data_IF_426182318572
#
_entry.id   IF_426182318572
#
_cell.length_a   1.000
_cell.length_b   1.000
_cell.length_c   1.000
_cell.angle_alpha   90.00
_cell.angle_beta   90.00
_cell.angle_gamma   90.00
#
_symmetry.space_group_name_H-M   'P 1'
#
loop_
_entity.id
_entity.type
_entity.pdbx_description
1 polymer ?
#
# COMPACT_ATOMS: atom_id res chain seq x y z
N UNK A 1 -17.30 -58.43 42.27
CA UNK A 1 -16.57 -57.54 41.21
C UNK A 1 -17.17 -56.67 40.52
N UNK A 2 -17.00 -55.55 40.63
CA UNK A 2 -17.63 -54.48 39.89
C UNK A 2 -16.74 -53.78 38.60
N UNK A 3 -16.99 -54.14 37.61
CA UNK A 3 -16.56 -53.21 36.67
C UNK A 3 -16.89 -51.83 36.19
N UNK A 4 -15.67 -51.14 36.03
CA UNK A 4 -15.86 -49.59 35.63
C UNK A 4 -15.45 -49.90 34.42
N UNK A 5 -16.37 -49.35 33.47
CA UNK A 5 -16.15 -48.65 32.55
C UNK A 5 -15.79 -47.08 32.19
N UNK A 6 -14.58 -47.37 31.67
CA UNK A 6 -14.09 -45.97 31.34
C UNK A 6 -14.62 -45.57 30.02
N UNK A 7 -15.51 -44.52 29.69
CA UNK A 7 -15.90 -43.57 28.76
C UNK A 7 -14.73 -43.28 28.46
N UNK A 8 -13.77 -42.59 27.03
CA UNK A 8 -13.29 -41.76 26.67
C UNK A 8 -13.75 -41.00 25.58
N UNK A 9 -14.46 -40.11 25.70
CA UNK A 9 -14.74 -38.64 25.03
C UNK A 9 -13.72 -38.20 24.20
N UNK A 10 -13.80 -38.70 23.18
CA UNK A 10 -13.31 -38.57 21.74
C UNK A 10 -13.84 -36.85 21.38
N UNK A 11 -13.34 -35.98 21.61
CA UNK A 11 -13.62 -34.61 21.05
C UNK A 11 -12.72 -34.49 19.90
N UNK A 12 -13.77 -34.12 18.78
CA UNK A 12 -13.95 -33.78 17.57
C UNK A 12 -13.61 -32.21 17.71
N UNK A 13 -12.57 -32.00 17.83
CA UNK A 13 -12.29 -30.15 17.59
C UNK A 13 -12.42 -30.11 15.97
N UNK A 14 -13.73 -29.54 15.86
CA UNK A 14 -14.05 -29.08 14.21
C UNK A 14 -12.66 -28.05 14.07
N UNK A 15 -11.75 -28.70 13.09
CA UNK A 15 -11.16 -27.45 12.20
C UNK A 15 -12.18 -26.84 11.35
N UNK A 16 -12.15 -25.25 12.20
CA UNK A 16 -12.48 -24.04 11.44
C UNK A 16 -12.00 -23.86 10.20
N UNK A 17 -12.57 -24.60 9.32
CA UNK A 17 -13.00 -24.32 7.69
C UNK A 17 -11.86 -22.63 7.42
N UNK A 18 -10.71 -22.58 6.70
CA UNK A 18 -10.11 -21.62 6.77
C UNK A 18 -10.94 -20.90 5.64
N UNK A 19 -11.38 -19.87 6.55
CA UNK A 19 -12.31 -18.86 5.69
C UNK A 19 -11.49 -18.14 4.38
N UNK A 20 -11.73 -18.42 3.43
CA UNK A 20 -11.64 -18.14 2.19
C UNK A 20 -10.89 -16.34 1.89
N UNK A 21 -10.38 -15.88 1.22
CA UNK A 21 -9.84 -14.46 0.93
C UNK A 21 -11.00 -13.79 0.75
N UNK A 22 -11.74 -13.02 0.56
CA UNK A 22 -13.03 -12.26 -0.10
C UNK A 22 -12.71 -12.05 -1.27
N UNK A 23 -13.84 -12.27 -2.34
CA UNK A 23 -13.47 -12.65 -3.56
C UNK A 23 -12.91 -11.12 -4.54
N UNK A 24 -13.88 -10.12 -3.63
CA UNK A 24 -13.90 -8.75 -4.35
C UNK A 24 -12.50 -8.02 -3.66
N UNK A 25 -11.43 -8.70 -3.25
CA UNK A 25 -10.22 -8.15 -2.77
C UNK A 25 -9.44 -9.07 -3.64
N UNK A 26 -9.47 -10.38 -4.27
CA UNK A 26 -8.45 -11.01 -5.19
C UNK A 26 -8.70 -11.69 -6.22
N UNK A 27 -10.31 -11.16 -6.65
CA UNK A 27 -10.47 -11.00 -8.41
C UNK A 27 -10.35 -10.05 -8.97
N UNK A 28 -9.21 -9.87 -9.95
CA UNK A 28 -9.27 -8.28 -10.41
C UNK A 28 -8.97 -8.72 -12.07
N UNK A 29 -9.41 -7.22 -12.88
CA UNK A 29 -9.18 -7.59 -14.33
C UNK A 29 -8.58 -5.90 -14.73
N UNK A 30 -8.05 -5.62 -15.87
CA UNK A 30 -8.20 -4.60 -16.06
C UNK A 30 -9.32 -4.12 -16.41
N UNK A 31 -9.81 -3.05 -16.39
CA UNK A 31 -11.01 -2.15 -16.22
C UNK A 31 -10.73 -1.61 -17.50
N UNK A 32 -12.11 -2.26 -18.42
CA UNK A 32 -11.62 -2.72 -19.82
C UNK A 32 -11.98 -1.22 -20.82
N UNK A 33 -12.63 -0.21 -20.46
CA UNK A 33 -12.98 0.85 -20.66
C UNK A 33 -11.42 2.04 -20.88
N UNK A 34 -10.79 2.03 -19.67
CA UNK A 34 -9.86 2.21 -18.98
C UNK A 34 -8.77 2.02 -17.99
N UNK A 35 -8.02 1.17 -18.69
CA UNK A 35 -7.26 -0.06 -18.23
C UNK A 35 -5.84 0.94 -17.41
N UNK A 36 -5.66 2.45 -18.32
CA UNK A 36 -4.46 2.89 -17.56
C UNK A 36 -5.27 4.63 -17.22
N UNK A 37 -5.31 5.13 -16.29
CA UNK A 37 -5.84 6.45 -15.80
C UNK A 37 -5.19 8.11 -15.74
N UNK A 38 -3.69 7.38 -15.17
CA UNK A 38 -2.73 8.56 -15.32
C UNK A 38 -1.63 8.30 -15.28
N UNK A 39 -1.01 9.20 -16.23
CA UNK A 39 0.72 8.54 -16.81
C UNK A 39 1.52 10.00 -16.20
N UNK A 40 2.96 9.64 -16.71
CA UNK A 40 4.26 10.89 -16.02
C UNK A 40 3.90 12.08 -17.49
N UNK A 41 3.63 13.23 -17.41
CA UNK A 41 3.10 14.31 -18.50
C UNK A 41 4.08 13.81 -19.88
N UNK A 42 5.44 13.14 -20.09
CA UNK A 42 5.90 13.16 -21.05
C UNK A 42 7.03 14.22 -21.27
N UNK A 43 7.89 14.39 -22.21
CA UNK A 43 8.78 15.29 -22.99
C UNK A 43 9.42 16.13 -22.04
N UNK A 44 9.47 17.41 -22.01
CA UNK A 44 10.17 17.79 -20.93
C UNK A 44 9.38 18.80 -19.84
N UNK A 45 8.55 17.78 -19.29
CA UNK A 45 7.75 17.91 -17.78
C UNK A 45 8.84 17.57 -16.67
N UNK A 46 8.09 18.49 -15.49
CA UNK A 46 8.99 18.15 -13.99
C UNK A 46 8.73 16.46 -14.18
N UNK A 47 7.59 15.82 -14.00
CA UNK A 47 6.59 14.86 -14.10
C UNK A 47 6.58 13.75 -15.09
N UNK A 48 7.91 13.74 -16.30
CA UNK A 48 7.96 13.42 -17.53
C UNK A 48 7.52 11.76 -17.40
N UNK A 49 7.67 10.90 -16.20
CA UNK A 49 8.13 9.95 -15.68
C UNK A 49 6.98 10.07 -14.32
N UNK A 50 6.11 9.11 -13.75
CA UNK A 50 5.67 9.06 -12.55
C UNK A 50 6.51 7.33 -12.69
N UNK A 51 6.62 7.28 -11.28
CA UNK A 51 6.58 6.21 -10.46
C UNK A 51 6.65 5.79 -9.20
N UNK A 52 6.63 4.37 -8.51
CA UNK A 52 6.37 4.36 -7.44
C UNK A 52 4.74 4.23 -6.62
N UNK A 53 5.00 3.71 -5.78
CA UNK A 53 3.17 3.97 -4.88
C UNK A 53 3.35 5.30 -4.73
N UNK A 54 1.80 6.39 -5.48
CA UNK A 54 1.06 6.82 -5.22
C UNK A 54 0.05 7.05 -4.43
N UNK A 55 -0.62 7.57 -3.91
CA UNK A 55 -2.10 7.56 -3.03
C UNK A 55 -2.84 8.28 -3.84
N UNK A 56 -4.14 7.64 -3.00
CA UNK A 56 -5.42 7.92 -3.40
C UNK A 56 -6.53 8.28 -2.55
N UNK A 57 -6.45 9.61 -2.17
CA UNK A 57 -7.43 9.82 -0.89
C UNK A 57 -9.02 10.08 -1.71
N UNK A 58 -10.24 10.06 -0.84
CA UNK A 58 -11.78 10.34 -1.50
C UNK A 58 -11.91 11.24 -0.47
N UNK A 59 -12.51 12.46 -0.99
CA UNK A 59 -13.08 13.41 -0.38
C UNK A 59 -14.49 14.04 -0.57
N UNK A 60 -15.87 14.05 0.12
CA UNK A 60 -16.82 13.87 -0.48
C UNK A 60 -16.82 13.55 -2.30
N UNK A 61 -17.27 14.49 -2.90
CA UNK A 61 -17.33 13.87 -4.53
C UNK A 61 -15.68 13.70 -5.13
N UNK A 62 -14.65 13.98 -4.74
CA UNK A 62 -13.60 14.13 -4.87
C UNK A 62 -12.78 13.24 -4.63
N UNK A 63 -11.65 12.81 -5.64
CA UNK A 63 -10.74 12.03 -5.61
C UNK A 63 -9.29 13.04 -5.58
N UNK A 64 -8.91 12.57 -4.78
CA UNK A 64 -7.06 13.14 -4.60
C UNK A 64 -6.06 12.23 -4.89
N UNK A 65 -5.35 12.52 -5.70
CA UNK A 65 -4.36 11.36 -6.35
C UNK A 65 -2.81 12.60 -5.92
N UNK A 66 -2.06 11.85 -5.01
CA UNK A 66 -0.51 12.47 -4.87
C UNK A 66 0.18 11.37 -5.54
N UNK A 67 1.06 11.56 -6.18
CA UNK A 67 2.22 10.71 -6.97
C UNK A 67 3.67 11.50 -7.01
N UNK A 68 4.31 10.33 -7.27
CA UNK A 68 5.35 10.73 -7.12
C UNK A 68 6.25 10.97 -8.80
N UNK A 69 6.30 12.30 -8.99
CA UNK A 69 7.30 12.67 -10.78
C UNK A 69 8.65 13.28 -10.35
N UNK A 70 8.79 12.28 -11.66
CA UNK A 70 10.64 13.11 -12.04
C UNK A 70 10.93 12.93 -13.26
N UNK A 71 11.86 14.00 -14.06
CA UNK A 71 12.70 14.01 -14.74
C UNK A 71 14.68 14.10 -14.47
N UNK A 72 14.68 12.78 -14.79
CA UNK A 72 16.62 12.41 -14.59
C UNK A 72 17.02 13.77 -15.33
N UNK A 73 16.89 13.93 -16.75
CA UNK A 73 17.39 15.11 -17.53
C UNK A 73 17.18 16.58 -17.04
N UNK A 74 16.73 16.91 -15.89
CA UNK A 74 16.04 18.20 -15.21
C UNK A 74 16.78 18.30 -13.73
N UNK A 75 16.60 17.18 -12.90
CA UNK A 75 16.65 16.90 -11.47
C UNK A 75 16.76 15.79 -11.33
N UNK A 76 18.23 15.70 -10.06
CA UNK A 76 18.24 14.41 -9.53
C UNK A 76 17.27 13.93 -7.99
N UNK A 77 16.08 15.01 -8.06
CA UNK A 77 15.31 14.55 -7.43
C UNK A 77 13.60 13.60 -7.85
N UNK A 78 13.23 13.24 -6.58
CA UNK A 78 11.47 12.68 -6.68
C UNK A 78 10.47 13.66 -6.25
N UNK A 79 9.91 14.63 -7.04
CA UNK A 79 8.74 15.36 -6.47
C UNK A 79 7.99 14.94 -6.63
N UNK A 80 6.98 15.57 -5.35
CA UNK A 80 5.30 15.25 -4.69
C UNK A 80 4.77 16.21 -5.91
N UNK A 81 3.71 15.37 -6.61
CA UNK A 81 2.70 15.63 -7.37
C UNK A 81 0.84 15.85 -7.05
N UNK A 82 0.49 16.85 -7.64
CA UNK A 82 -1.36 16.51 -6.99
C UNK A 82 -1.91 16.27 -8.26
N UNK A 83 -3.24 15.64 -8.31
CA UNK A 83 -3.97 15.30 -9.27
C UNK A 83 -5.34 15.55 -8.60
N UNK A 84 -6.76 15.54 -9.24
CA UNK A 84 -7.85 15.29 -8.92
C UNK A 84 -8.83 15.17 -10.03
N UNK A 85 -9.67 14.13 -9.43
CA UNK A 85 -10.59 13.39 -10.66
C UNK A 85 -12.34 13.76 -9.44
N UNK A 86 -13.31 13.57 -10.15
CA UNK A 86 -14.68 13.45 -9.95
C UNK A 86 -15.07 11.58 -9.92
N UNK A 87 -14.30 11.04 -10.65
CA UNK A 87 -14.68 9.72 -10.62
C UNK A 87 -13.78 8.40 -10.73
N UNK A 88 -12.53 9.42 -10.13
CA UNK A 88 -11.08 8.07 -10.35
C UNK A 88 -10.67 7.33 -11.58
N UNK A 89 -11.39 8.33 -12.48
CA UNK A 89 -10.60 8.10 -14.09
C UNK A 89 -10.14 8.88 -14.45
N UNK A 90 -10.81 10.26 -14.88
CA UNK A 90 -10.56 11.24 -15.48
C UNK A 90 -9.85 12.41 -14.48
N UNK A 91 -8.36 12.04 -14.71
CA UNK A 91 -7.63 13.29 -13.78
C UNK A 91 -7.05 14.77 -14.06
N UNK A 92 -7.18 15.79 -13.57
CA UNK A 92 -6.58 16.64 -13.91
C UNK A 92 -5.80 17.14 -12.48
N UNK A 93 -4.20 17.58 -13.56
CA UNK A 93 -3.03 18.04 -12.90
C UNK A 93 -3.35 19.34 -12.14
N UNK A 94 -2.87 19.24 -10.49
CA UNK A 94 -2.68 20.82 -9.96
C UNK A 94 -2.12 21.58 -10.99
N UNK A 95 -2.89 22.74 -11.34
CA UNK A 95 -2.16 23.95 -11.82
C UNK A 95 -0.05 24.32 -11.13
N UNK A 96 -0.66 23.90 -9.34
CA UNK A 96 0.44 24.53 -9.00
C UNK A 96 1.73 23.41 -8.69
N UNK A 97 1.12 22.27 -9.43
CA UNK A 97 2.68 21.08 -9.44
C UNK A 97 3.77 21.46 -9.47
N UNK A 98 4.84 21.13 -9.41
CA UNK A 98 4.96 19.83 -7.86
C UNK A 98 4.49 20.93 -6.96
N UNK A 99 3.23 20.09 -5.93
CA UNK A 99 3.05 20.50 -4.78
C UNK A 99 4.35 20.82 -3.41
N UNK A 100 5.43 19.53 -3.81
CA UNK A 100 6.32 19.79 -3.00
C UNK A 100 7.63 19.44 -3.71
N UNK A 101 8.72 20.29 -3.78
CA UNK A 101 10.06 19.81 -4.54
C UNK A 101 11.02 20.04 -3.73
N UNK A 102 11.47 20.40 -2.32
CA UNK A 102 12.51 20.66 -1.56
C UNK A 102 12.99 18.98 -0.89
N UNK A 103 12.52 18.38 -0.92
CA UNK A 103 12.80 16.67 -1.02
C UNK A 103 13.08 15.90 -1.54
N UNK A 104 13.41 14.63 -1.73
CA UNK A 104 13.17 13.42 -2.41
C UNK A 104 11.76 12.68 -1.94
N UNK A 105 10.57 12.86 -2.37
CA UNK A 105 9.43 12.04 -2.19
C UNK A 105 8.93 11.08 -3.11
N UNK A 106 9.04 9.18 -2.47
CA UNK A 106 8.87 8.71 -2.95
C UNK A 106 7.80 7.46 -2.22
N UNK A 107 7.62 6.44 -2.79
CA UNK A 107 6.61 5.28 -2.24
C UNK A 107 5.59 6.22 -0.82
N UNK A 108 4.59 7.10 -1.52
CA UNK A 108 3.84 8.20 -0.65
C UNK A 108 2.73 7.72 0.17
N UNK A 109 2.68 7.26 1.36
CA UNK A 109 1.00 6.71 1.94
C UNK A 109 0.68 8.59 2.78
N UNK A 110 -1.14 8.67 2.29
CA UNK A 110 -1.78 9.96 3.06
C UNK A 110 -2.57 9.88 4.13
N UNK A 111 -2.53 9.61 5.12
CA UNK A 111 -3.71 9.84 6.13
C UNK A 111 -4.21 10.85 6.55
N UNK A 112 -5.68 11.54 6.04
CA UNK A 112 -6.39 12.51 7.24
C UNK A 112 -6.98 11.95 8.44
N UNK A 113 -6.12 12.82 9.54
CA UNK A 113 -6.61 12.72 10.83
C UNK A 113 -6.28 14.03 11.75
N UNK A 114 -7.63 14.58 12.53
CA UNK A 114 -7.74 15.35 13.21
C UNK A 114 -8.20 16.55 12.32
N UNK A 115 -8.52 16.92 10.89
CA UNK A 115 -8.48 17.64 9.72
C UNK A 115 -6.61 18.06 9.11
N UNK A 116 -5.83 17.22 9.50
CA UNK A 116 -4.45 17.57 9.00
C UNK A 116 -4.85 16.45 8.14
N UNK A 117 -3.49 16.46 7.13
CA UNK A 117 -3.01 15.36 6.60
C UNK A 117 -1.40 15.29 6.93
N UNK A 118 -0.82 14.00 7.01
CA UNK A 118 0.03 13.40 7.23
C UNK A 118 0.38 12.58 6.16
N UNK A 119 1.99 12.90 5.34
CA UNK A 119 2.31 11.77 4.25
C UNK A 119 3.56 11.44 5.49
N UNK A 120 3.80 10.34 4.68
CA UNK A 120 4.87 9.33 4.71
C UNK A 120 5.54 8.85 3.50
N UNK A 121 6.98 8.93 3.62
CA UNK A 121 7.11 8.73 2.31
C UNK A 121 8.51 8.30 2.56
N UNK A 122 9.07 7.70 1.31
CA UNK A 122 10.49 7.28 1.08
C UNK A 122 10.98 8.47 0.83
N UNK A 123 11.99 8.69 1.19
CA UNK A 123 13.40 10.11 1.13
C UNK A 123 14.74 9.26 0.57
N UNK A 124 15.86 10.15 0.27
CA UNK A 124 17.56 9.18 -0.16
C UNK A 124 18.10 8.74 0.66
N UNK A 125 18.38 7.61 0.04
CA UNK A 125 18.47 6.51 0.26
C UNK A 125 17.99 5.80 1.29
N UNK A 126 16.41 5.27 1.11
CA UNK A 126 15.63 4.52 1.20
C UNK A 126 15.33 5.23 2.61
N UNK A 127 15.31 6.23 3.04
CA UNK A 127 15.04 6.97 4.26
C UNK A 127 13.31 7.26 4.65
N UNK A 128 12.53 7.25 5.75
CA UNK A 128 11.11 6.77 5.10
C UNK A 128 11.17 8.03 6.49
N UNK A 129 10.44 9.29 5.96
CA UNK A 129 10.20 10.88 6.37
C UNK A 129 8.88 10.96 6.46
N UNK A 130 8.54 11.86 7.01
CA UNK A 130 6.93 12.69 7.32
C UNK A 130 6.94 14.36 6.75
N UNK A 131 5.85 14.42 6.09
CA UNK A 131 5.53 15.86 5.56
C UNK A 131 4.14 16.08 6.10
N UNK A 132 3.52 17.29 6.70
CA UNK A 132 2.18 17.63 7.33
C UNK A 132 1.83 18.30 6.26
N UNK A 133 0.36 18.40 6.16
CA UNK A 133 -0.22 19.11 5.43
C UNK A 133 -1.75 20.08 5.88
N UNK A 134 -2.21 21.40 5.94
CA UNK A 134 -3.49 21.83 6.43
C UNK A 134 -4.54 21.06 5.35
N UNK A 135 -4.22 21.14 4.26
CA UNK A 135 -5.12 21.67 2.65
C UNK A 135 -4.74 20.45 1.65
N UNK A 136 -3.29 19.51 1.99
CA UNK A 136 -2.95 18.54 0.75
C UNK A 136 -2.15 19.07 0.09
N UNK A 137 -1.92 20.49 -0.07
CA UNK A 137 -1.21 20.90 -1.22
C UNK A 137 -0.14 21.63 -0.71
N UNK A 138 0.12 22.43 0.15
CA UNK A 138 1.60 22.70 1.11
C UNK A 138 2.05 22.17 1.98
N UNK A 139 2.95 21.78 2.05
CA UNK A 139 3.59 20.53 2.79
C UNK A 139 4.68 21.04 3.47
N UNK A 140 5.24 20.97 4.58
CA UNK A 140 5.85 21.38 5.62
C UNK A 140 6.39 19.92 5.93
N UNK A 141 7.85 20.08 6.00
CA UNK A 141 8.36 19.01 6.41
C UNK A 141 8.53 18.56 7.85
N UNK A 142 8.69 17.51 8.44
CA UNK A 142 8.76 17.34 9.85
C UNK A 142 10.19 16.28 9.84
N UNK A 143 10.79 15.57 8.47
CA UNK A 143 12.40 15.10 8.70
C UNK A 143 11.63 13.60 8.82
N UNK A 144 12.97 12.64 8.96
CA UNK A 144 12.58 11.69 8.89
C UNK A 144 12.34 10.73 10.23
N UNK A 145 11.61 9.71 10.09
CA UNK A 145 11.33 8.80 10.86
C UNK A 145 12.14 8.72 12.08
N UNK A 146 11.88 8.94 13.34
CA UNK A 146 12.66 8.48 14.61
C UNK A 146 11.93 6.62 14.76
N UNK A 147 12.68 5.29 13.95
CA UNK A 147 12.06 4.44 14.43
C UNK A 147 13.12 3.37 15.26
N UNK A 148 12.62 3.19 16.23
CA UNK A 148 13.31 2.11 17.68
C UNK A 148 12.69 0.73 17.64
N UNK A 149 13.50 0.16 18.34
CA UNK A 149 13.48 -1.27 18.75
C UNK A 149 12.55 -1.44 19.78
N UNK A 150 12.06 -2.22 20.29
CA UNK A 150 11.16 -2.56 21.40
C UNK A 150 11.67 -2.35 22.23
N UNK A 151 13.10 -2.35 23.00
CA UNK A 151 13.61 -1.53 23.81
C UNK A 151 13.78 -0.33 24.05
N UNK A 152 13.05 0.60 23.07
CA UNK A 152 13.59 1.83 22.87
C UNK A 152 14.88 2.31 22.25
N UNK A 153 15.94 1.15 22.11
CA UNK A 153 16.85 1.62 21.51
C UNK A 153 16.57 2.12 19.28
N UNK A 154 17.52 3.15 19.13
CA UNK A 154 17.62 3.08 17.44
C UNK A 154 17.61 1.97 16.63
N UNK A 155 16.97 1.54 15.72
CA UNK A 155 17.32 0.55 14.93
C UNK A 155 18.44 0.60 14.39
N UNK A 156 18.63 -0.70 13.73
CA UNK A 156 20.51 -0.58 13.07
C UNK A 156 20.55 -0.03 12.16
N UNK A 157 21.44 0.90 11.51
CA UNK A 157 21.70 1.75 10.48
C UNK A 157 21.44 0.89 9.15
N UNK A 158 20.90 1.69 8.29
CA UNK A 158 20.68 1.11 7.18
C UNK A 158 19.70 1.66 6.70
N UNK A 159 19.08 1.46 5.46
CA UNK A 159 17.70 1.64 4.92
C UNK A 159 16.67 1.26 5.72
N UNK A 160 15.46 2.24 5.66
CA UNK A 160 13.86 1.70 6.34
C UNK A 160 13.06 2.56 5.12
N UNK A 161 12.23 2.25 4.37
CA UNK A 161 11.65 2.92 3.21
C UNK A 161 10.36 2.48 3.25
N UNK A 162 9.71 2.73 1.95
CA UNK A 162 8.12 2.37 1.87
C UNK A 162 7.14 2.03 2.72
N UNK A 163 7.11 3.44 3.45
CA UNK A 163 6.55 3.39 4.83
C UNK A 163 5.46 3.58 4.41
N UNK A 164 3.98 2.54 5.10
CA UNK A 164 2.78 2.81 5.17
C UNK A 164 2.00 2.74 6.31
N UNK A 165 1.34 3.92 6.87
CA UNK A 165 0.94 4.48 8.10
C UNK A 165 -0.83 4.43 8.11
N UNK A 166 -1.25 4.35 9.47
CA UNK A 166 -3.00 4.71 9.56
C UNK A 166 -2.60 4.90 11.13
N UNK A 167 -4.34 5.16 11.24
CA UNK A 167 -4.41 5.56 12.56
C UNK A 167 -5.62 4.72 12.93
N UNK A 168 -5.43 4.20 13.67
CA UNK A 168 -6.72 3.14 14.34
C UNK A 168 -7.12 3.43 16.39
N UNK A 169 -7.71 3.35 16.65
CA UNK A 169 -7.85 3.63 18.43
C UNK A 169 -7.06 3.76 19.30
N UNK A 170 -6.76 5.73 18.51
CA UNK A 170 -6.04 6.39 19.59
C UNK A 170 -4.36 5.77 19.23
N UNK A 171 -3.91 5.14 17.97
CA UNK A 171 -2.42 4.77 18.11
C UNK A 171 -2.25 4.88 16.21
N UNK A 172 -1.26 5.24 16.46
CA UNK A 172 -1.07 5.52 14.79
C UNK A 172 0.02 3.75 14.41
N UNK A 173 -0.39 3.09 13.42
CA UNK A 173 0.57 2.02 13.22
C UNK A 173 1.56 2.47 12.06
N UNK A 174 2.67 1.77 11.96
CA UNK A 174 3.45 2.06 10.77
C UNK A 174 4.11 0.69 10.22
N UNK A 175 3.92 0.21 9.38
CA UNK A 175 4.56 -0.80 8.29
C UNK A 175 5.48 0.24 7.41
N UNK A 176 6.94 -0.84 7.55
CA UNK A 176 8.24 0.12 6.79
C UNK A 176 9.00 -1.01 6.35
N UNK A 177 9.71 -1.20 5.30
CA UNK A 177 10.65 -1.61 4.47
C UNK A 177 12.21 -1.97 4.83
N UNK A 178 12.85 -2.99 5.10
CA UNK A 178 14.06 -2.55 5.34
C UNK A 178 15.22 -3.49 4.57
N UNK A 179 15.94 -2.48 3.53
CA UNK A 179 16.76 -3.68 2.32
C UNK A 179 16.41 -4.51 2.19
N UNK A 180 14.73 -4.75 1.47
CA UNK A 180 14.66 -5.89 0.63
C UNK A 180 14.15 -7.39 1.54
N UNK A 181 14.70 -7.34 3.00
CA UNK A 181 14.60 -8.45 3.75
C UNK A 181 13.17 -8.55 4.36
N UNK A 182 11.90 -7.91 4.47
CA UNK A 182 11.08 -7.76 4.84
C UNK A 182 10.21 -6.17 5.31
N UNK A 183 9.23 -6.46 6.00
CA UNK A 183 8.68 -5.25 6.33
C UNK A 183 8.41 -5.13 7.84
N UNK A 184 8.50 -4.64 8.73
CA UNK A 184 8.44 -4.15 9.94
C UNK A 184 7.28 -3.18 10.38
N UNK A 185 6.66 -3.94 11.60
CA UNK A 185 5.54 -2.93 12.13
C UNK A 185 5.99 -2.09 13.55
N UNK A 186 5.98 -1.31 13.30
CA UNK A 186 5.75 0.01 14.63
C UNK A 186 4.92 0.59 14.94
N UNK A 187 4.96 1.35 15.81
CA UNK A 187 3.50 2.39 16.25
C UNK A 187 4.35 3.70 16.83
N UNK A 188 2.99 4.37 16.80
CA UNK A 188 3.56 5.92 17.73
C UNK A 188 1.97 6.49 18.02
N UNK A 189 2.39 7.03 19.25
CA UNK A 189 1.16 8.07 19.68
C UNK A 189 1.35 9.78 19.67
N UNK A 190 2.34 9.98 19.26
CA UNK A 190 2.98 11.73 18.76
C UNK A 190 3.50 11.26 17.66
N UNK A 191 3.20 10.64 16.22
CA UNK A 191 4.22 10.75 15.20
C UNK A 191 5.50 10.96 15.02
N UNK A 192 6.27 11.23 16.82
CA UNK A 192 7.68 11.52 17.00
C UNK A 192 8.62 10.07 16.86
N UNK A 193 7.81 9.59 17.89
CA UNK A 193 8.77 8.36 18.46
C UNK A 193 7.84 7.22 17.78
N UNK A 194 9.07 6.05 16.74
CA UNK A 194 8.26 4.95 16.45
C UNK A 194 8.47 3.99 16.73
N UNK A 195 8.20 3.18 18.02
CA UNK A 195 8.87 1.69 18.41
C UNK A 195 7.77 0.42 17.71
N UNK A 196 8.96 0.09 17.63
CA UNK A 196 8.82 -1.77 17.00
C UNK A 196 7.56 -2.38 17.91
N UNK A 197 6.70 -3.22 17.34
CA UNK A 197 6.12 -4.31 18.18
C UNK A 197 6.58 -5.57 17.99
N UNK A 198 7.85 -5.57 16.99
CA UNK A 198 9.03 -6.48 17.74
C UNK A 198 10.12 -6.35 16.16
N UNK A 199 11.02 -6.82 17.10
CA UNK A 199 12.14 -6.40 15.88
C UNK A 199 12.74 -7.74 15.25
N UNK A 200 11.77 -8.31 14.88
CA UNK A 200 11.89 -8.95 13.80
C UNK A 200 10.43 -9.08 12.44
N UNK A 201 10.92 -9.26 11.40
CA UNK A 201 9.87 -8.83 10.17
C UNK A 201 8.08 -9.30 10.35
N UNK A 202 7.44 -8.72 10.00
CA UNK A 202 6.03 -9.44 10.21
C UNK A 202 6.01 -9.70 8.60
N UNK A 203 6.25 -9.62 7.73
CA UNK A 203 5.88 -10.19 6.72
C UNK A 203 6.99 -10.19 5.60
N UNK A 204 7.88 -11.44 5.09
CA UNK A 204 9.05 -11.59 4.64
C UNK A 204 8.82 -12.19 3.19
N UNK A 205 9.89 -11.73 2.70
CA UNK A 205 9.51 -12.20 0.93
C UNK A 205 10.17 -14.23 1.29
N UNK A 206 9.45 -14.97 0.03
CA UNK A 206 9.10 -16.24 0.10
C UNK A 206 8.14 -17.08 1.11
N UNK A 207 8.30 -18.03 1.07
CA UNK A 207 8.87 -19.09 0.32
C UNK A 207 8.28 -18.77 -1.04
N UNK A 208 7.20 -18.43 -1.54
CA UNK A 208 6.87 -18.87 -3.31
C UNK A 208 7.85 -17.89 -4.11
N UNK A 209 7.72 -18.38 -5.27
CA UNK A 209 8.48 -17.82 -6.19
C UNK A 209 8.29 -16.02 -6.49
N UNK A 210 7.01 -15.47 -6.98
CA UNK A 210 6.68 -14.14 -6.86
C UNK A 210 7.29 -13.15 -6.20
N UNK A 211 7.64 -13.45 -5.35
CA UNK A 211 8.29 -12.97 -4.20
C UNK A 211 9.29 -13.14 -3.31
N UNK A 212 9.97 -14.11 -3.60
CA UNK A 212 11.05 -14.61 -3.62
C UNK A 212 12.58 -13.40 -3.10
N UNK A 213 12.53 -12.11 -4.25
CA UNK A 213 13.36 -11.54 -3.46
C UNK A 213 12.96 -9.81 -2.99
N UNK A 214 11.95 -9.41 -2.73
CA UNK A 214 11.25 -8.49 -1.68
C UNK A 214 10.26 -8.19 -1.83
N UNK A 215 9.77 -8.04 -0.33
CA UNK A 215 8.66 -7.49 -0.34
C UNK A 215 8.37 -6.22 0.55
N UNK A 216 7.32 -5.30 0.03
CA UNK A 216 6.45 -4.14 0.76
C UNK A 216 5.18 -3.38 1.07
N UNK A 217 5.21 -3.06 1.96
CA UNK A 217 2.96 -3.22 2.35
C UNK A 217 2.83 -1.72 1.58
N UNK A 218 2.08 -1.65 0.50
CA UNK A 218 1.22 -0.73 -0.71
C UNK A 218 0.41 -0.03 0.96
N UNK A 219 -0.36 -0.77 1.38
CA UNK A 219 -2.16 -0.72 2.22
C UNK A 219 -2.03 -1.41 2.86
N UNK A 220 -3.15 -1.32 4.23
CA UNK A 220 -3.59 -2.03 5.26
C UNK A 220 -4.92 -1.26 5.28
N UNK A 221 -5.87 -2.13 4.98
CA UNK A 221 -7.65 -2.03 5.54
C UNK A 221 -7.54 -3.17 6.57
N UNK A 222 -8.97 -2.63 6.77
CA UNK A 222 -9.61 -3.80 7.88
C UNK A 222 -10.98 -4.31 7.82
N UNK A 223 -11.32 -5.40 7.27
CA UNK A 223 -12.85 -5.92 7.40
C UNK A 223 -13.25 -6.82 8.23
N UNK A 224 -14.02 -6.73 8.97
CA UNK A 224 -14.96 -8.10 9.89
C UNK A 224 -14.21 -8.34 11.18
N UNK A 225 -12.74 -7.81 11.54
CA UNK A 225 -12.14 -8.03 12.30
C UNK A 225 -10.59 -8.39 11.76
N UNK A 226 -10.34 -8.22 10.20
CA UNK A 226 -9.43 -9.24 9.72
C UNK A 226 -9.19 -8.11 9.18
N UNK A 227 -7.25 -7.74 9.10
CA UNK A 227 -6.70 -6.83 8.26
C UNK A 227 -6.30 -7.65 7.28
N UNK A 228 -5.96 -6.91 6.13
CA UNK A 228 -5.71 -6.99 5.07
C UNK A 228 -4.37 -6.24 4.47
N UNK A 229 -3.78 -6.53 4.12
CA UNK A 229 -2.78 -5.46 3.14
C UNK A 229 -2.09 -5.88 2.14
N UNK A 230 -2.42 -4.77 0.84
CA UNK A 230 -2.19 -5.13 -0.11
C UNK A 230 -0.27 -4.83 -0.30
N UNK A 231 0.49 -5.69 -1.08
CA UNK A 231 2.02 -5.44 -1.08
C UNK A 231 2.46 -5.59 -2.45
N UNK A 232 3.65 -5.27 -2.78
CA UNK A 232 4.22 -5.44 -4.03
C UNK A 232 5.66 -5.85 -3.90
N UNK A 233 5.73 -7.04 -5.00
CA UNK A 233 6.78 -8.15 -4.69
C UNK A 233 7.31 -7.73 -5.85
N UNK A 234 8.68 -8.70 -5.79
CA UNK A 234 9.74 -8.82 -6.89
C UNK A 234 10.09 -10.33 -6.41
N UNK A 235 10.41 -11.33 -7.95
CA UNK A 235 10.99 -12.47 -7.85
C UNK A 235 12.33 -12.17 -8.36
N UNK A 236 12.95 -10.97 -8.84
CA UNK A 236 13.78 -10.70 -9.70
C UNK A 236 14.73 -10.15 -9.14
N UNK A 237 16.37 -10.26 -9.50
CA UNK A 237 17.62 -9.07 -9.71
C UNK A 237 17.79 -9.56 -10.91
N UNK A 238 18.23 -8.55 -11.61
CA UNK A 238 17.93 -6.69 -11.36
C UNK A 238 16.58 -6.80 -11.63
N UNK A 239 15.74 -5.90 -10.84
CA UNK A 239 13.78 -5.62 -10.86
C UNK A 239 13.29 -5.70 -12.19
N UNK A 240 13.11 -6.14 -12.14
CA UNK A 240 11.37 -6.48 -13.10
C UNK A 240 10.22 -7.21 -12.80
N UNK A 241 8.92 -6.86 -13.35
CA UNK A 241 8.11 -7.64 -13.51
C UNK A 241 7.46 -7.54 -11.89
N UNK A 242 7.61 -6.33 -11.11
CA UNK A 242 6.79 -6.14 -9.86
C UNK A 242 5.13 -6.58 -10.13
N UNK A 243 4.80 -6.89 -9.13
CA UNK A 243 3.74 -7.49 -8.45
C UNK A 243 2.69 -7.24 -7.65
N UNK A 244 1.22 -6.91 -7.91
CA UNK A 244 0.78 -6.39 -6.55
C UNK A 244 -0.08 -7.76 -5.86
N UNK A 245 0.03 -7.98 -4.71
CA UNK A 245 -0.17 -9.29 -3.90
C UNK A 245 -1.19 -8.71 -2.72
N UNK A 246 -1.62 -9.73 -2.12
CA UNK A 246 -2.51 -9.64 -0.82
C UNK A 246 -2.36 -10.55 -0.33
N UNK A 247 -2.17 -10.29 1.61
CA UNK A 247 -1.89 -11.36 2.83
C UNK A 247 -3.16 -10.73 3.31
N UNK A 248 -2.97 -11.61 4.94
CA UNK A 248 -4.17 -11.09 5.76
C UNK A 248 -3.64 -11.55 7.34
N UNK A 249 -4.20 -10.72 7.95
CA UNK A 249 -3.95 -11.14 9.53
C UNK A 249 -4.66 -10.44 10.12
N UNK A 250 -4.82 -11.05 11.85
CA UNK A 250 -5.98 -10.75 12.53
C UNK A 250 -5.32 -10.18 13.73
N UNK A 251 -4.03 -10.07 14.08
CA UNK A 251 -3.14 -9.29 14.96
C UNK A 251 -2.01 -8.31 14.60
N UNK A 252 -2.13 -8.22 13.32
CA UNK A 252 -1.27 -8.15 12.82
C UNK A 252 0.50 -8.08 12.60
N UNK A 253 0.67 -9.60 13.26
CA UNK A 253 1.80 -9.88 13.46
C UNK A 253 1.76 -11.01 12.56
N UNK A 254 0.80 -11.77 12.62
CA UNK A 254 0.81 -12.91 11.86
C UNK A 254 0.06 -12.97 10.08
N UNK A 255 0.73 -13.14 9.52
CA UNK A 255 -0.09 -12.67 7.90
C UNK A 255 0.12 -13.91 7.66
N UNK A 256 -0.74 -14.21 6.68
CA UNK A 256 -1.46 -15.66 5.86
C UNK A 256 -0.74 -14.62 4.10
N UNK A 257 -0.41 -15.44 3.35
CA UNK A 257 -0.79 -14.79 2.00
C UNK A 257 -1.38 -15.56 1.00
N UNK A 258 -1.99 -14.70 0.36
CA UNK A 258 -3.26 -15.43 -0.38
C UNK A 258 -2.27 -16.20 -1.00
N UNK A 259 -3.20 -17.84 -1.47
CA UNK A 259 -2.28 -18.60 -1.94
C UNK A 259 -2.26 -18.76 -3.82
N UNK A 260 -3.44 -17.76 -3.92
CA UNK A 260 -3.29 -17.27 -5.59
C UNK A 260 -2.35 -15.93 -5.71
N UNK A 261 -1.65 -15.36 -5.35
CA UNK A 261 -0.97 -14.28 -5.61
C UNK A 261 0.04 -14.85 -6.81
N UNK A 262 0.46 -13.64 -7.62
CA UNK A 262 -0.17 -12.84 -7.51
C UNK A 262 -1.59 -11.98 -7.89
N UNK A 263 -2.32 -11.72 -7.36
CA UNK A 263 -3.91 -10.94 -7.65
C UNK A 263 -3.52 -9.61 -8.82
N UNK A 264 -2.29 -9.07 -9.32
CA UNK A 264 -2.26 -8.75 -10.16
C UNK A 264 -0.79 -8.68 -10.53
N UNK A 265 -0.24 -9.06 -11.63
CA UNK A 265 0.96 -9.43 -12.52
C UNK A 265 1.51 -7.81 -13.62
N UNK A 266 2.11 -8.69 -14.86
CA UNK A 266 2.90 -7.57 -15.62
C UNK A 266 2.89 -6.27 -15.09
N UNK A 267 4.11 -6.31 -14.43
CA UNK A 267 4.92 -5.15 -13.63
C UNK A 267 3.50 -4.25 -13.37
N UNK A 268 2.62 -4.78 -12.66
CA UNK A 268 1.65 -3.63 -12.20
C UNK A 268 1.82 -3.89 -10.91
N UNK A 269 2.48 -2.76 -10.12
CA UNK A 269 2.37 -2.53 -8.76
C UNK A 269 2.50 -1.44 -7.59
N UNK A 270 2.35 -1.74 -6.31
CA UNK A 270 1.98 -0.73 -5.65
C UNK A 270 0.27 -0.36 -5.73
N UNK A 271 -0.20 -1.42 -5.23
CA UNK A 271 -1.52 -1.86 -5.02
C UNK A 271 -2.45 -0.62 -4.15
N UNK A 272 -3.29 0.20 -4.63
CA UNK A 272 -4.17 1.21 -3.85
C UNK A 272 -5.94 0.08 -4.01
N UNK A 273 -6.54 -0.29 -2.93
CA UNK A 273 -8.15 -0.45 -3.06
C UNK A 273 -8.60 1.19 -2.78
N UNK A 274 -9.37 1.22 -3.43
CA UNK A 274 -10.50 2.78 -3.05
C UNK A 274 -12.01 2.09 -3.06
N UNK A 275 -12.63 1.75 -2.24
CA UNK A 275 -14.14 1.84 -1.85
C UNK A 275 -14.90 3.12 -1.90
N UNK A 276 -16.02 3.17 -2.74
CA UNK A 276 -16.56 4.44 -2.48
C UNK A 276 -18.17 3.76 -2.93
N UNK A 277 -19.35 5.02 -3.50
CA UNK A 277 -20.43 4.15 -4.09
C UNK A 277 -20.27 3.90 -5.47
N UNK A 278 -19.68 3.82 -6.04
CA UNK A 278 -19.55 2.38 -6.97
C UNK A 278 -18.70 1.46 -6.90
N UNK A 279 -18.69 0.78 -5.61
CA UNK A 279 -17.98 -0.30 -5.42
C UNK A 279 -16.62 0.08 -4.91
N UNK A 280 -15.63 -1.21 -5.04
CA UNK A 280 -14.63 -1.86 -4.83
C UNK A 280 -13.46 -2.04 -5.84
N UNK A 281 -12.40 -0.25 -6.27
CA UNK A 281 -11.51 -0.61 -7.33
C UNK A 281 -10.05 -0.56 -6.81
N UNK A 282 -9.23 -1.05 -7.41
CA UNK A 282 -7.86 -1.67 -7.07
C UNK A 282 -7.37 -0.67 -8.36
N UNK A 283 -6.53 0.22 -7.94
CA UNK A 283 -5.15 0.92 -8.44
C UNK A 283 -3.78 0.65 -8.45
N UNK A 284 -2.83 0.07 -9.64
CA UNK A 284 -1.62 -0.24 -8.99
C UNK A 284 -1.09 1.22 -9.68
N UNK A 285 -0.05 1.63 -9.39
CA UNK A 285 0.75 2.64 -9.18
C UNK A 285 1.99 2.75 -10.00
N UNK A 286 2.27 1.49 -10.53
CA UNK A 286 4.07 1.18 -11.42
C UNK A 286 3.72 0.75 -12.61
N UNK A 287 4.34 0.88 -13.64
CA UNK A 287 5.29 2.46 -14.01
C UNK A 287 3.91 3.51 -14.40
N UNK A 288 3.07 3.51 -14.23
CA UNK A 288 1.69 4.52 -14.38
C UNK A 288 0.82 3.72 -13.50
N UNK A 289 -0.64 4.61 -13.24
CA UNK A 289 -1.24 4.56 -12.42
C UNK A 289 -2.63 3.41 -13.86
N UNK A 290 -2.76 2.75 -12.83
CA UNK A 290 -3.76 1.35 -13.76
C UNK A 290 -4.95 1.17 -13.07
N UNK A 291 -6.12 1.33 -13.44
CA UNK A 291 -7.30 0.71 -12.91
C UNK A 291 -8.08 -0.75 -13.03
N UNK A 292 -8.06 -1.38 -12.13
CA UNK A 292 -8.35 -2.88 -12.09
C UNK A 292 -10.26 -2.69 -11.66
N UNK A 293 -11.07 -3.05 -12.05
CA UNK A 293 -12.06 -4.00 -11.07
C UNK A 293 -12.59 -4.77 -11.03
N UNK A 294 -13.60 -5.54 -10.02
CA UNK A 294 -13.95 -6.73 -9.99
C UNK A 294 -14.95 -7.22 -10.66
N UNK A 295 -14.70 -8.33 -11.73
CA UNK A 295 -15.81 -8.61 -13.09
C UNK A 295 -17.06 -9.20 -12.40
N UNK A 296 -17.39 -9.30 -10.99
CA UNK A 296 -18.96 -8.96 -10.73
C UNK A 296 -19.48 -7.52 -10.75
N UNK A 297 -18.48 -6.32 -10.38
CA UNK A 297 -18.91 -5.59 -10.78
C UNK A 297 -18.95 -4.71 -11.91
N UNK A 298 -18.72 -5.14 -13.18
CA UNK A 298 -18.29 -5.18 -14.37
C UNK A 298 -19.67 -4.53 -14.98
N UNK A 299 -19.80 -3.49 -15.84
CA UNK A 299 -21.47 -3.78 -16.12
C UNK A 299 -21.86 -4.60 -17.39
N UNK A 300 -22.94 -5.22 -17.08
CA UNK A 300 -23.40 -6.18 -17.65
C UNK A 300 -23.01 -6.26 -19.36
N UNK A 301 -22.21 -7.75 -19.63
CA UNK A 301 -22.12 -7.95 -20.92
C UNK A 301 -23.56 -7.22 -21.57
N UNK A 302 -22.86 -6.18 -22.83
CA UNK A 302 -24.01 -5.57 -23.70
C UNK A 302 -24.62 -6.87 -24.55
N UNK A 303 -26.29 -6.75 -24.39
CA UNK A 303 -26.69 -7.87 -24.77
C UNK A 303 -26.22 -8.08 -26.24
N UNK A 304 -26.20 -8.90 -26.66
CA UNK A 304 -26.05 -9.17 -28.33
C UNK A 304 -27.27 -8.68 -28.79
N UNK A 305 -26.73 -7.69 -29.97
CA UNK A 305 -27.69 -7.35 -30.76
C UNK A 305 -27.95 -8.32 -31.85
N UNK A 306 -29.61 -8.03 -31.88
CA UNK A 306 -30.41 -9.28 -32.63
C UNK A 306 -30.49 -9.20 -34.03
#
# INVERSE_FOLDING_TARGET
MRTTALLVLIGWAAAAAAEDFPRDLVNWVPDPAHPVVFRGAGGEAWDRTIRERGWIGVEGPTYHLWYTGYNEGRSPLRFLGHATSADGVRWTRDPANPVHAASWVEDVCVVRQGGRYELFAEGRNDVAHRLTSADGLHWDERGPLDVRKVDGSPIDPGPYGTPTAWFAAGTWYLIYERGDRGAWLATSRDLTTWTNLRDDPVLVPGPDAYDSQAVAVDQVLRRDGVYYALYHANAHRPWRDWTTNIARSRDLIHWEKYPGNPIVGGNSSSGLLVEDARGTRLYTMHPEVRLFVNPADGPAPAAPEK
#
